data_IF_767337264629
#
_entry.id   IF_767337264629
#
_cell.length_a   1.000
_cell.length_b   1.000
_cell.length_c   1.000
_cell.angle_alpha   90.00
_cell.angle_beta   90.00
_cell.angle_gamma   90.00
#
_symmetry.space_group_name_H-M   'P 1'
#
loop_
_entity.id
_entity.type
_entity.pdbx_description
1 polymer ?
#
# COMPACT_ATOMS: atom_id res chain seq x y z
N UNK A 1 14.09 -9.31 -3.07
CA UNK A 1 13.50 -8.82 -3.22
C UNK A 1 12.75 -9.13 -4.62
N UNK A 2 12.92 -9.63 -5.01
CA UNK A 2 12.38 -10.43 -6.94
C UNK A 2 11.62 -11.07 -6.26
N UNK A 3 12.02 -12.36 -5.63
CA UNK A 3 10.77 -13.29 -5.06
C UNK A 3 9.45 -13.00 -4.61
N UNK A 4 9.09 -11.88 -4.11
CA UNK A 4 7.96 -11.53 -3.70
C UNK A 4 7.10 -10.92 -4.73
N UNK A 5 7.60 -10.06 -5.38
CA UNK A 5 6.77 -9.97 -6.56
C UNK A 5 6.42 -10.81 -7.88
N UNK A 6 7.50 -11.62 -7.90
CA UNK A 6 7.09 -13.08 -8.52
C UNK A 6 5.79 -14.32 -7.58
N UNK A 7 6.11 -14.11 -6.75
CA UNK A 7 5.50 -14.79 -5.75
C UNK A 7 3.62 -14.04 -5.59
N UNK A 8 3.73 -13.13 -5.99
CA UNK A 8 2.63 -12.23 -5.91
C UNK A 8 1.75 -11.90 -7.30
N UNK A 9 2.06 -12.11 -8.19
CA UNK A 9 2.03 -12.38 -10.16
C UNK A 9 2.30 -10.90 -10.22
N UNK A 10 2.52 -9.96 -9.43
CA UNK A 10 2.94 -8.98 -10.05
C UNK A 10 3.54 -8.83 -11.38
N UNK A 11 3.48 -9.23 -12.73
CA UNK A 11 3.95 -8.65 -13.20
C UNK A 11 4.45 -7.21 -13.71
N UNK A 12 5.98 -6.95 -13.29
CA UNK A 12 5.98 -5.59 -12.88
C UNK A 12 6.24 -4.53 -13.75
N UNK A 13 5.72 -5.20 -15.39
CA UNK A 13 5.87 -3.58 -16.21
C UNK A 13 4.57 -4.14 -17.36
N UNK A 14 3.34 -4.79 -16.93
CA UNK A 14 2.35 -5.03 -17.86
C UNK A 14 1.30 -4.18 -17.82
N UNK A 15 0.84 -3.76 -19.21
CA UNK A 15 -0.27 -2.53 -19.15
C UNK A 15 -1.46 -3.30 -19.12
N UNK A 16 -2.00 -2.46 -18.17
CA UNK A 16 -3.52 -3.21 -17.79
C UNK A 16 -4.69 -2.26 -18.62
N UNK A 17 -5.66 -2.49 -19.25
CA UNK A 17 -6.93 -1.91 -18.80
C UNK A 17 -8.05 -2.03 -18.07
N UNK A 18 -8.76 -0.93 -17.37
CA UNK A 18 -9.98 -0.98 -16.33
C UNK A 18 -10.87 -0.08 -17.06
N UNK A 19 -11.76 -0.64 -16.54
CA UNK A 19 -13.54 -0.11 -16.84
C UNK A 19 -13.61 1.28 -15.81
N UNK A 20 -13.50 2.05 -15.37
CA UNK A 20 -14.02 3.34 -14.38
C UNK A 20 -15.60 3.11 -14.40
N UNK A 21 -15.62 3.63 -13.16
CA UNK A 21 -17.45 3.68 -12.85
C UNK A 21 -18.24 4.70 -13.70
N UNK A 22 -17.79 5.74 -15.00
CA UNK A 22 -17.85 6.52 -15.51
C UNK A 22 -17.71 5.74 -17.17
N UNK A 23 -17.53 4.08 -17.45
CA UNK A 23 -17.88 3.75 -18.48
C UNK A 23 -16.95 3.87 -19.63
N UNK A 24 -15.52 5.05 -18.74
CA UNK A 24 -14.38 5.68 -19.42
C UNK A 24 -13.20 4.05 -19.17
N UNK A 25 -12.39 3.74 -20.53
CA UNK A 25 -11.48 2.77 -20.67
C UNK A 25 -10.18 3.49 -20.02
N UNK A 26 -9.15 3.13 -19.41
CA UNK A 26 -7.75 3.78 -18.75
C UNK A 26 -6.94 2.68 -18.50
N UNK A 27 -5.94 3.18 -19.11
CA UNK A 27 -4.59 2.56 -19.65
C UNK A 27 -3.61 2.44 -18.19
N UNK A 28 -3.03 1.90 -17.82
CA UNK A 28 -2.40 1.72 -15.93
C UNK A 28 -1.26 0.86 -16.35
N UNK A 29 -0.03 0.97 -15.87
CA UNK A 29 1.20 0.04 -15.54
C UNK A 29 1.08 -0.63 -14.83
N UNK A 30 0.76 -1.70 -13.73
CA UNK A 30 1.33 -2.04 -12.69
C UNK A 30 2.49 -1.88 -12.27
N UNK A 31 3.16 -1.35 -11.09
CA UNK A 31 4.28 -0.93 -10.66
C UNK A 31 4.02 -1.62 -9.69
N UNK A 32 5.30 -2.47 -9.10
CA UNK A 32 5.29 -2.61 -7.57
C UNK A 32 5.97 -1.57 -7.00
N UNK A 33 5.31 -1.38 -5.56
CA UNK A 33 6.33 0.13 -4.96
C UNK A 33 6.38 -0.87 -3.33
N UNK A 34 7.75 -0.47 -2.41
CA UNK A 34 7.98 -0.53 -1.17
C UNK A 34 8.52 0.06 -0.35
N UNK A 35 8.84 -0.27 0.64
CA UNK A 35 9.68 1.03 1.39
C UNK A 35 11.00 0.04 1.78
N UNK A 36 12.13 1.10 1.51
CA UNK A 36 13.53 0.65 2.70
C UNK A 36 13.33 0.63 4.08
N UNK A 37 12.92 -0.31 4.81
CA UNK A 37 12.85 -0.14 5.98
C UNK A 37 13.98 0.07 6.91
N UNK A 38 14.99 -0.33 6.43
CA UNK A 38 16.32 -0.14 7.03
C UNK A 38 16.88 1.23 6.87
N UNK A 39 16.49 2.07 5.98
CA UNK A 39 16.60 3.47 5.62
C UNK A 39 15.81 4.30 6.24
N UNK A 40 14.87 3.73 7.25
CA UNK A 40 13.99 4.61 7.68
C UNK A 40 14.70 5.10 9.13
N UNK A 41 14.93 6.40 9.25
CA UNK A 41 15.05 7.38 10.52
C UNK A 41 13.51 8.21 10.97
N UNK A 42 13.49 7.29 12.45
CA UNK A 42 12.49 8.10 12.53
C UNK A 42 12.85 9.60 13.54
N UNK A 43 12.04 10.48 12.78
CA UNK A 43 12.38 11.91 12.63
C UNK A 43 11.48 12.63 13.84
N UNK A 44 11.94 13.74 14.56
CA UNK A 44 11.50 14.41 15.34
C UNK A 44 9.82 14.97 15.18
N UNK A 45 9.73 14.74 13.21
CA UNK A 45 8.24 15.27 12.95
C UNK A 45 6.94 14.53 12.83
N UNK A 46 7.85 12.59 12.65
CA UNK A 46 6.87 11.35 12.71
C UNK A 46 6.48 11.37 14.03
N UNK A 47 7.18 11.46 15.12
CA UNK A 47 7.20 11.07 16.55
C UNK A 47 5.53 12.45 17.05
N UNK A 48 5.89 13.42 16.50
CA UNK A 48 4.86 14.39 16.06
C UNK A 48 3.53 14.25 16.01
N UNK A 49 3.55 13.59 14.48
CA UNK A 49 2.07 13.46 13.57
C UNK A 49 1.50 12.38 14.54
N UNK A 50 2.52 10.92 15.02
CA UNK A 50 2.16 9.90 16.17
C UNK A 50 1.09 11.06 17.30
N UNK A 51 2.00 11.21 17.69
CA UNK A 51 1.45 12.15 18.98
C UNK A 51 0.41 12.56 19.03
N UNK A 52 0.27 13.14 17.70
CA UNK A 52 -1.25 14.24 17.58
C UNK A 52 -2.42 13.33 16.59
N UNK A 53 -1.95 12.65 16.15
CA UNK A 53 -3.07 11.55 15.86
C UNK A 53 -3.72 10.93 16.89
N UNK A 54 -3.37 10.14 18.36
CA UNK A 54 -4.31 10.03 19.56
C UNK A 54 -4.32 8.93 19.42
N UNK A 55 -3.58 7.82 18.46
CA UNK A 55 -3.98 6.29 18.25
C UNK A 55 -2.67 5.80 19.03
N UNK A 56 -3.57 4.77 19.59
CA UNK A 56 -2.86 3.82 20.43
C UNK A 56 -3.05 2.57 19.13
N UNK A 57 -1.75 1.96 19.32
CA UNK A 57 -1.03 0.22 18.17
C UNK A 57 -0.85 -0.74 19.12
N UNK A 58 -1.45 -1.68 18.60
CA UNK A 58 -1.71 -3.13 19.58
C UNK A 58 -1.09 -4.32 18.38
N UNK A 59 -0.20 -4.93 18.54
CA UNK A 59 -0.14 -6.18 17.53
C UNK A 59 -0.47 -7.41 17.95
N UNK A 60 -1.62 -8.04 17.33
CA UNK A 60 -2.06 -9.01 17.11
C UNK A 60 -1.12 -10.12 16.36
N UNK A 61 -1.41 -11.73 16.83
CA UNK A 61 -1.08 -13.02 15.62
C UNK A 61 -1.82 -13.46 15.55
N UNK A 62 -3.34 -13.13 16.47
CA UNK A 62 -4.46 -13.69 16.40
C UNK A 62 -5.48 -12.85 15.99
N UNK A 63 -6.80 -12.74 15.73
CA UNK A 63 -7.74 -11.84 15.94
C UNK A 63 -9.32 -12.16 15.66
N UNK A 64 -9.13 -13.15 16.09
CA UNK A 64 -10.36 -14.21 16.62
C UNK A 64 -11.54 -13.71 17.06
N UNK A 65 -11.08 -12.91 18.24
CA UNK A 65 -11.78 -12.48 19.15
C UNK A 65 -12.74 -11.23 18.68
N UNK A 66 -11.75 -10.66 17.63
CA UNK A 66 -12.24 -8.90 17.47
C UNK A 66 -12.30 -8.73 15.98
N UNK A 67 -12.04 -10.22 14.64
CA UNK A 67 -12.47 -10.22 13.84
C UNK A 67 -13.68 -9.63 13.36
N UNK A 68 -14.56 -10.03 14.02
CA UNK A 68 -16.14 -9.08 13.58
C UNK A 68 -16.19 -7.07 13.54
N UNK A 69 -15.32 -6.96 14.89
CA UNK A 69 -15.18 -5.37 14.62
C UNK A 69 -13.82 -4.47 13.77
N UNK A 70 -12.82 -6.01 13.53
CA UNK A 70 -12.28 -5.12 12.31
C UNK A 70 -12.65 -4.81 10.99
N UNK A 71 -13.53 -6.42 10.74
CA UNK A 71 -14.41 -6.28 9.50
C UNK A 71 -15.70 -5.49 9.22
N UNK A 72 -15.65 -4.97 10.30
CA UNK A 72 -16.78 -3.66 10.26
C UNK A 72 -16.03 -2.49 9.86
N UNK A 73 -14.92 -2.37 10.37
CA UNK A 73 -14.16 -0.81 9.94
C UNK A 73 -13.80 -1.50 8.15
N UNK A 74 -13.34 -2.57 7.87
CA UNK A 74 -13.03 -2.74 6.80
C UNK A 74 -14.29 -2.35 5.80
N UNK A 75 -15.52 -2.96 6.27
CA UNK A 75 -16.51 -2.86 5.35
C UNK A 75 -16.77 -1.19 5.34
N UNK A 76 -16.89 -0.31 6.54
CA UNK A 76 -16.75 1.16 6.52
C UNK A 76 -15.43 1.91 5.42
N UNK A 77 -14.51 1.25 5.74
CA UNK A 77 -13.23 1.66 5.11
C UNK A 77 -13.61 1.75 3.11
N UNK A 78 -13.98 0.24 2.57
CA UNK A 78 -14.59 0.02 1.14
C UNK A 78 -15.41 1.30 0.87
N UNK A 79 -16.71 1.03 1.52
CA UNK A 79 -17.65 2.24 0.97
C UNK A 79 -17.33 3.70 1.30
N UNK A 80 -16.42 4.17 1.89
CA UNK A 80 -16.08 5.20 2.05
C UNK A 80 -14.97 5.69 0.37
N UNK A 81 -14.23 4.55 0.13
CA UNK A 81 -13.82 4.48 -0.73
C UNK A 81 -14.24 4.16 -2.39
N UNK A 82 -15.30 3.40 -2.27
CA UNK A 82 -16.05 3.34 -3.41
C UNK A 82 -15.37 2.08 -3.79
N UNK A 83 -14.28 1.21 -3.38
CA UNK A 83 -13.93 0.30 -3.83
C UNK A 83 -15.06 -0.99 -3.92
N UNK A 84 -14.46 -1.38 -5.62
CA UNK A 84 -15.63 -2.60 -6.76
C UNK A 84 -15.11 -3.58 -6.01
N UNK A 85 -13.30 -4.22 -5.74
CA UNK A 85 -12.93 -5.17 -5.37
C UNK A 85 -12.64 -4.94 -3.59
N UNK A 86 -13.60 -6.47 -3.31
CA UNK A 86 -13.43 -6.19 -1.95
C UNK A 86 -13.34 -7.38 -1.48
N UNK A 87 -12.84 -8.06 -0.10
CA UNK A 87 -13.39 -9.22 0.44
C UNK A 87 -14.73 -9.43 0.64
N UNK A 88 -15.53 -10.52 1.01
CA UNK A 88 -16.56 -10.98 1.10
C UNK A 88 -17.11 -11.72 2.71
N UNK A 89 -16.10 -11.96 3.18
CA UNK A 89 -15.76 -12.43 4.25
C UNK A 89 -15.06 -12.07 5.23
N UNK A 90 -14.58 -12.25 6.68
CA UNK A 90 -13.95 -11.77 7.32
C UNK A 90 -12.83 -13.24 7.27
N UNK A 91 -12.98 -14.06 6.98
CA UNK A 91 -12.30 -15.51 7.02
C UNK A 91 -10.93 -15.09 5.62
N UNK A 92 -11.89 -14.17 4.41
CA UNK A 92 -10.89 -14.27 3.30
C UNK A 92 -10.31 -12.80 3.64
N UNK A 93 -10.65 -12.23 4.37
CA UNK A 93 -9.87 -11.07 4.64
C UNK A 93 -8.45 -11.39 5.73
N UNK A 94 -8.99 -12.15 6.55
CA UNK A 94 -8.00 -12.30 7.45
C UNK A 94 -7.49 -13.54 7.35
N UNK A 95 -7.34 -14.64 6.51
CA UNK A 95 -6.69 -16.00 5.92
C UNK A 95 -5.20 -15.28 5.15
N UNK A 96 -4.14 -16.05 6.02
CA UNK A 96 -3.02 -15.83 5.65
C UNK A 96 -2.51 -16.90 4.24
N UNK A 97 -1.71 -16.25 2.42
CA UNK A 97 -1.37 -17.30 2.07
C UNK A 97 0.33 -17.30 1.68
N UNK A 98 0.54 -16.23 2.24
CA UNK A 98 1.99 -15.76 2.03
C UNK A 98 3.17 -15.84 3.37
N UNK A 99 3.09 -16.16 4.22
CA UNK A 99 3.34 -16.53 5.69
C UNK A 99 2.76 -16.43 7.06
N UNK A 100 3.77 -15.64 7.72
CA UNK A 100 3.59 -15.45 9.29
C UNK A 100 2.50 -14.12 9.24
N UNK A 101 1.32 -14.16 9.25
CA UNK A 101 0.57 -12.91 9.61
C UNK A 101 0.23 -12.37 10.78
N UNK A 102 0.51 -10.82 10.62
CA UNK A 102 0.13 -9.89 11.88
C UNK A 102 -0.22 -8.84 11.63
N UNK A 103 -1.40 -8.73 12.29
CA UNK A 103 -2.57 -7.20 12.42
C UNK A 103 -1.67 -6.04 13.52
N UNK A 104 -1.42 -5.26 12.90
CA UNK A 104 -1.47 -3.90 13.88
C UNK A 104 -2.69 -3.36 14.26
N UNK A 105 -3.35 -3.20 14.67
CA UNK A 105 -4.75 -2.37 15.20
C UNK A 105 -4.55 -1.54 16.14
N UNK A 106 -5.49 -0.09 15.57
CA UNK A 106 -5.31 1.08 16.02
C UNK A 106 -6.63 1.37 16.34
N UNK A 107 -6.27 1.72 17.85
CA UNK A 107 -7.03 2.42 18.58
C UNK A 107 -7.87 3.91 18.90
N UNK A 108 -8.45 4.38 18.79
CA UNK A 108 -8.67 5.63 19.23
C UNK A 108 -9.66 6.37 20.24
N UNK A 109 -9.34 6.29 21.62
CA UNK A 109 -10.31 6.53 22.78
C UNK A 109 -11.37 5.53 23.12
N UNK A 110 -10.03 4.87 23.44
CA UNK A 110 -10.76 2.41 23.43
C UNK A 110 -11.42 2.21 22.31
N UNK A 111 -11.72 2.76 20.87
CA UNK A 111 -12.55 2.42 19.91
C UNK A 111 -11.68 2.23 18.92
N UNK A 112 -11.98 0.51 17.95
CA UNK A 112 -11.04 0.01 17.12
C UNK A 112 -11.14 1.09 15.68
N UNK A 113 -9.99 1.69 15.06
CA UNK A 113 -10.54 2.89 14.37
C UNK A 113 -10.18 2.34 13.39
N UNK A 114 -9.20 1.18 12.88
CA UNK A 114 -8.48 0.74 11.83
C UNK A 114 -7.41 -0.12 12.48
N UNK A 115 -6.98 -0.99 11.32
CA UNK A 115 -5.80 -2.38 11.52
C UNK A 115 -4.99 -1.88 9.92
N UNK A 116 -4.19 -3.00 10.26
CA UNK A 116 -3.22 -3.68 9.10
C UNK A 116 -2.69 -4.40 9.20
N UNK A 117 -2.64 -5.17 7.97
CA UNK A 117 -2.39 -6.96 7.74
C UNK A 117 -0.85 -6.53 7.44
N UNK A 118 0.38 -7.37 8.09
CA UNK A 118 1.45 -7.15 7.60
C UNK A 118 1.52 -9.00 7.37
N UNK A 119 2.09 -9.81 6.30
CA UNK A 119 2.53 -10.90 6.25
C UNK A 119 4.33 -10.69 5.84
N UNK A 120 4.61 -11.33 7.00
CA UNK A 120 6.35 -11.53 7.25
C UNK A 120 6.53 -12.87 6.26
N UNK A 121 6.93 -12.47 4.84
CA UNK A 121 7.54 -13.10 3.88
C UNK A 121 8.60 -13.93 4.08
N UNK A 122 9.91 -13.38 4.71
CA UNK A 122 10.97 -13.87 5.04
C UNK A 122 11.81 -13.14 5.98
N UNK A 123 12.89 -13.37 6.44
CA UNK A 123 13.43 -12.55 7.63
C UNK A 123 13.67 -11.44 7.22
N UNK A 124 13.57 -10.78 5.96
CA UNK A 124 14.16 -9.77 5.65
C UNK A 124 13.06 -9.04 4.54
N UNK A 125 11.87 -9.70 4.62
CA UNK A 125 10.81 -9.14 3.58
C UNK A 125 9.34 -8.96 4.31
N UNK A 126 8.86 -8.19 4.35
CA UNK A 126 7.43 -8.36 4.46
C UNK A 126 6.26 -7.30 3.86
N UNK A 127 5.42 -7.98 3.57
CA UNK A 127 4.31 -7.32 2.67
C UNK A 127 2.67 -6.62 3.34
N UNK A 128 2.76 -5.96 2.84
CA UNK A 128 1.04 -5.11 3.60
C UNK A 128 -0.17 -5.13 2.88
N UNK A 129 -1.05 -6.43 2.83
CA UNK A 129 -1.86 -6.84 2.02
C UNK A 129 -2.80 -5.97 1.82
N UNK A 130 -3.05 -5.50 3.19
CA UNK A 130 -4.42 -4.90 3.37
C UNK A 130 -4.29 -3.67 4.26
N UNK A 131 -4.92 -2.74 4.36
CA UNK A 131 -4.91 -1.54 5.46
C UNK A 131 -6.29 -0.77 5.13
N UNK A 132 -7.23 -0.97 6.03
CA UNK A 132 -8.40 -0.10 6.45
C UNK A 132 -8.60 0.48 7.67
N UNK A 133 -9.29 1.30 7.75
CA UNK A 133 -9.64 2.28 8.60
C UNK A 133 -10.88 3.29 8.71
N UNK A 134 -11.51 3.54 9.93
CA UNK A 134 -12.78 4.35 9.95
C UNK A 134 -12.73 5.74 9.04
N UNK A 135 -13.33 5.90 8.10
CA UNK A 135 -12.72 7.87 7.43
C UNK A 135 -13.78 8.42 8.13
N UNK A 136 -14.27 8.35 9.76
CA UNK A 136 -15.54 9.39 9.85
C UNK A 136 -14.60 10.34 11.04
N UNK A 137 -13.35 10.35 10.94
CA UNK A 137 -12.54 11.46 10.94
C UNK A 137 -11.41 11.34 10.28
N UNK A 138 -11.05 11.79 9.14
CA UNK A 138 -9.66 11.58 8.18
C UNK A 138 -8.56 12.63 8.71
N UNK A 139 -8.59 13.66 9.71
CA UNK A 139 -7.84 14.54 10.39
C UNK A 139 -7.05 13.79 11.38
N UNK A 140 -7.12 12.54 11.89
CA UNK A 140 -6.21 11.28 12.70
C UNK A 140 -5.16 11.10 11.51
N UNK A 141 -4.91 11.15 10.00
CA UNK A 141 -4.21 10.57 9.27
C UNK A 141 -4.15 9.20 9.47
N UNK A 142 -4.97 8.23 9.64
CA UNK A 142 -4.29 7.33 10.10
C UNK A 142 -3.54 6.50 8.83
N UNK A 143 -3.74 6.40 7.60
CA UNK A 143 -3.25 5.79 6.38
C UNK A 143 -1.52 6.25 6.49
N UNK A 144 -1.43 7.28 6.71
CA UNK A 144 0.19 7.99 7.11
C UNK A 144 0.81 7.10 8.21
N UNK A 145 0.07 7.41 9.59
CA UNK A 145 0.47 7.28 10.76
C UNK A 145 0.71 5.58 11.05
N UNK A 146 -0.65 5.12 10.48
CA UNK A 146 -0.02 3.53 10.19
C UNK A 146 1.37 3.11 9.69
N UNK A 147 1.65 3.39 8.63
CA UNK A 147 2.98 3.32 7.75
C UNK A 147 3.85 3.63 8.99
N UNK A 148 4.27 4.72 9.59
CA UNK A 148 5.10 5.03 10.74
C UNK A 148 4.93 3.79 11.78
N UNK A 149 3.88 3.24 12.07
CA UNK A 149 3.72 2.26 12.97
C UNK A 149 4.68 0.66 12.37
N UNK A 150 3.99 0.32 11.39
CA UNK A 150 4.57 -0.68 10.35
C UNK A 150 5.86 -0.29 10.55
N UNK A 151 6.60 0.59 10.17
CA UNK A 151 8.02 0.56 10.10
C UNK A 151 8.95 0.61 11.64
N UNK A 152 8.55 1.10 12.40
CA UNK A 152 9.07 0.48 13.99
C UNK A 152 9.30 -1.36 13.91
N UNK A 153 7.64 -1.31 13.28
CA UNK A 153 7.58 -2.53 13.96
C UNK A 153 8.29 -3.38 12.95
N UNK A 154 8.41 -3.13 12.06
CA UNK A 154 9.54 -4.02 10.76
C UNK A 154 11.04 -3.88 11.40
N UNK A 155 11.38 -2.47 11.74
CA UNK A 155 12.66 -2.13 12.20
C UNK A 155 13.23 -3.15 12.91
N UNK A 156 12.14 -3.18 14.06
CA UNK A 156 12.46 -4.02 15.51
C UNK A 156 12.75 -5.56 15.32
N UNK A 157 12.43 -6.18 13.98
CA UNK A 157 12.58 -7.38 13.27
C UNK A 157 13.64 -7.54 12.60
N UNK A 158 14.34 -6.20 12.02
CA UNK A 158 15.53 -6.34 11.28
C UNK A 158 14.74 -6.61 9.59
N UNK A 159 13.69 -6.21 9.28
CA UNK A 159 13.13 -6.59 7.93
C UNK A 159 13.84 -5.42 7.29
N UNK A 160 14.14 -5.98 6.18
CA UNK A 160 14.55 -4.62 5.45
C UNK A 160 13.73 -4.06 4.29
N UNK A 161 12.67 -4.98 3.81
CA UNK A 161 11.73 -4.14 3.28
C UNK A 161 10.32 -4.72 3.28
N UNK A 162 9.22 -3.38 3.26
CA UNK A 162 8.07 -3.55 2.76
C UNK A 162 7.17 -3.52 1.68
N UNK A 163 6.80 -4.46 1.10
CA UNK A 163 5.95 -3.85 -0.09
C UNK A 163 4.75 -3.80 0.12
N UNK A 164 4.37 -2.88 -0.96
CA UNK A 164 2.83 -2.13 -0.88
C UNK A 164 2.23 -2.60 -1.89
N UNK A 165 2.58 -3.44 -2.34
CA UNK A 165 1.73 -3.79 -4.00
C UNK A 165 1.85 -2.88 -5.12
N UNK A 166 1.16 -2.61 -5.80
CA UNK A 166 1.21 -2.18 -7.10
C UNK A 166 0.68 -0.61 -6.78
N UNK A 167 1.25 0.07 -7.80
CA UNK A 167 0.86 1.49 -7.77
C UNK A 167 0.47 2.09 -9.23
N UNK A 168 -1.04 2.37 -9.39
CA UNK A 168 -1.27 2.47 -10.93
C UNK A 168 -2.12 3.96 -10.79
N UNK A 169 -2.81 4.19 -9.89
CA UNK A 169 -3.64 5.22 -9.38
C UNK A 169 -3.04 6.39 -8.82
N UNK A 170 -3.63 7.58 -9.14
CA UNK A 170 -3.56 8.87 -8.80
C UNK A 170 -3.42 8.78 -7.03
N UNK A 171 -4.63 8.36 -6.46
CA UNK A 171 -4.58 7.81 -4.74
C UNK A 171 -3.16 6.92 -4.44
N UNK A 172 -3.11 6.24 -5.27
CA UNK A 172 -0.86 5.40 -4.68
C UNK A 172 -0.20 6.55 -4.49
N UNK A 173 -0.40 7.61 -5.33
CA UNK A 173 0.34 9.03 -5.61
C UNK A 173 0.73 9.39 -3.56
N UNK A 174 -0.06 8.97 -2.90
CA UNK A 174 0.09 9.20 -0.77
C UNK A 174 1.52 8.11 -0.78
N UNK A 175 1.90 6.81 -1.43
CA UNK A 175 2.97 6.22 -1.03
C UNK A 175 3.88 7.01 -1.36
N UNK A 176 4.44 7.51 -2.22
CA UNK A 176 5.87 7.90 -2.39
C UNK A 176 6.20 9.43 -1.26
N UNK A 177 4.87 9.90 -0.55
CA UNK A 177 5.21 10.56 0.84
C UNK A 177 6.10 9.69 1.64
N UNK A 178 6.16 8.53 1.94
CA UNK A 178 6.44 7.63 2.95
C UNK A 178 7.86 7.68 3.00
N UNK A 179 8.79 7.96 3.68
CA UNK A 179 9.85 7.58 4.02
C UNK A 179 10.54 6.03 3.21
N UNK A 180 11.29 6.22 2.84
CA UNK A 180 12.57 4.77 2.42
C UNK A 180 11.68 4.64 0.98
N UNK A 181 10.46 5.26 0.03
CA UNK A 181 9.83 5.02 -0.93
C UNK A 181 10.95 4.66 -2.16
N UNK A 182 10.67 3.37 -2.64
CA UNK A 182 11.12 2.95 -4.35
C UNK A 182 9.57 2.26 -4.47
N UNK A 183 9.91 2.35 -6.26
CA UNK A 183 9.01 1.88 -7.52
C UNK A 183 10.13 0.86 -7.62
N UNK A 184 9.47 -0.17 -8.82
CA UNK A 184 10.42 -0.46 -9.98
C UNK A 184 10.19 -0.24 -10.94
N UNK A 185 11.08 0.19 -11.96
CA UNK A 185 11.26 1.16 -12.76
C UNK A 185 11.22 0.02 -14.41
N UNK A 186 10.65 -1.16 -14.22
CA UNK A 186 11.02 -2.38 -15.13
C UNK A 186 12.54 -3.21 -15.29
N UNK A 187 13.46 -2.42 -14.22
CA UNK A 187 14.57 -3.01 -14.32
C UNK A 187 15.85 -3.09 -12.98
N UNK A 188 14.98 -2.28 -12.29
CA UNK A 188 15.72 -1.96 -10.92
C UNK A 188 14.42 -0.92 -10.06
N UNK A 189 14.96 -1.27 -8.73
CA UNK A 189 14.91 0.11 -7.67
C UNK A 189 14.58 1.07 -7.99
N UNK A 190 13.65 2.42 -7.96
CA UNK A 190 14.09 3.69 -8.39
C UNK A 190 13.39 4.07 -7.22
N UNK A 191 14.05 5.06 -6.70
CA UNK A 191 13.77 6.36 -5.70
C UNK A 191 13.69 7.58 -6.40
N UNK A 192 13.80 8.00 -7.86
CA UNK A 192 12.88 8.94 -8.21
C UNK A 192 11.81 9.45 -8.39
N UNK A 193 11.25 10.01 -7.21
CA UNK A 193 9.97 10.43 -6.54
C UNK A 193 9.22 10.95 -7.71
N UNK A 194 10.19 12.14 -8.69
CA UNK A 194 9.05 12.97 -9.07
C UNK A 194 8.82 12.34 -10.74
N UNK A 195 10.10 11.40 -11.32
CA UNK A 195 9.93 11.08 -12.35
C UNK A 195 8.29 9.90 -11.71
N UNK A 196 7.91 9.50 -11.08
CA UNK A 196 6.96 8.31 -10.38
C UNK A 196 5.93 9.13 -10.73
N UNK A 197 6.03 10.43 -10.10
CA UNK A 197 4.99 11.46 -10.44
C UNK A 197 4.30 11.55 -11.19
N UNK A 198 5.32 11.55 -11.95
CA UNK A 198 5.43 12.23 -13.33
C UNK A 198 4.32 11.25 -14.60
N UNK A 199 5.09 10.07 -14.33
CA UNK A 199 3.86 8.73 -14.57
C UNK A 199 2.80 8.79 -14.44
N UNK A 200 2.33 8.37 -13.08
CA UNK A 200 1.38 8.47 -12.82
C UNK A 200 0.06 9.55 -13.22
N UNK A 201 0.67 10.58 -13.11
CA UNK A 201 -0.47 11.66 -13.60
C UNK A 201 -0.55 11.19 -14.95
N UNK A 202 0.72 10.87 -15.77
CA UNK A 202 0.11 10.86 -17.60
C UNK A 202 -0.62 9.97 -17.43
N UNK A 203 -0.42 8.69 -17.26
CA UNK A 203 -1.21 7.21 -17.36
C UNK A 203 -2.33 7.55 -16.94
N UNK A 204 -2.60 8.07 -15.75
CA UNK A 204 -3.97 8.27 -15.54
C UNK A 204 -5.35 9.00 -16.27
N UNK A 205 -4.38 9.53 -17.78
CA UNK A 205 -4.93 10.49 -18.75
C UNK A 205 -5.53 9.60 -20.34
N UNK A 206 -4.38 8.27 -19.92
CA UNK A 206 -4.55 7.51 -21.31
C UNK A 206 -5.16 6.66 -21.38
N UNK A 207 -6.61 6.98 -22.27
CA UNK A 207 -7.83 6.78 -22.87
C UNK A 207 -7.42 5.45 -24.11
N UNK A 208 -6.03 5.28 -25.17
CA UNK A 208 -6.28 5.02 -25.94
C UNK A 208 -5.07 4.08 -26.29
N UNK A 209 -5.21 3.42 -26.90
CA UNK A 209 -3.42 2.72 -27.38
C UNK A 209 -3.06 3.60 -27.69
N UNK A 210 -3.41 4.68 -29.21
CA UNK A 210 -2.10 5.52 -29.61
C UNK A 210 -1.52 6.14 -28.50
N UNK A 211 -2.37 6.66 -27.27
CA UNK A 211 -1.72 7.27 -26.50
C UNK A 211 -0.64 6.66 -25.66
N UNK A 212 -1.16 5.10 -25.60
CA UNK A 212 -0.36 4.69 -25.10
C UNK A 212 1.56 4.07 -25.47
N UNK A 213 0.85 4.00 -26.40
CA UNK A 213 1.85 3.73 -27.75
C UNK A 213 3.36 5.15 -27.51
N UNK A 214 2.45 6.14 -27.81
CA UNK A 214 3.08 7.46 -27.48
C UNK A 214 3.89 7.49 -26.17
N UNK A 215 3.13 7.30 -25.21
CA UNK A 215 4.17 7.34 -23.68
C UNK A 215 5.09 6.12 -23.81
N UNK A 216 4.98 4.76 -24.43
CA UNK A 216 5.70 3.62 -24.18
C UNK A 216 7.54 4.95 -24.89
N UNK A 217 6.53 5.27 -26.33
CA UNK A 217 8.04 5.82 -27.20
C UNK A 217 8.93 6.79 -26.01
N UNK A 218 7.94 7.76 -25.68
CA UNK A 218 8.80 8.85 -24.93
C UNK A 218 9.21 8.63 -23.45
N UNK A 219 9.24 7.66 -23.01
CA UNK A 219 9.36 7.02 -21.54
C UNK A 219 10.35 5.79 -21.67
N UNK A 220 9.73 4.86 -21.92
CA UNK A 220 9.95 4.02 -21.99
C UNK A 220 11.16 3.08 -22.79
N UNK A 221 10.89 3.32 -24.29
CA UNK A 221 12.04 2.99 -25.23
C UNK A 221 13.20 3.83 -24.80
N UNK A 222 13.43 4.54 -24.14
CA UNK A 222 14.74 5.28 -23.91
C UNK A 222 15.50 4.46 -22.74
N UNK A 223 15.37 3.17 -22.17
CA UNK A 223 15.71 2.84 -20.91
C UNK A 223 16.07 1.37 -21.75
N UNK A 224 15.48 1.36 -22.37
CA UNK A 224 15.46 -0.42 -23.50
C UNK A 224 17.29 -0.37 -24.26
#
# INVERSE_FOLDING_TARGET
GWHIAESWGVDDFDWYNKQRNEGKVVWYQARSTRLDVSAYEERKRHRKKIRRAGVECEVHTDVSEISDSLYTVYKKYIAAKKFTDFYESAEDLFDSKLGERVFLVFTHDGTIIGFSILDLVSDKTAMAPQFAWDYENPQIGLGYVSKLYQLRYLQERSIEYLYLGNSYEMPSLGKSDLPGFEWWDGRKWSSDIDLYKHLIVQESRIQTLDELYNLQQKYYSRHV
#
